data_IF_147832390412
#
_entry.id   IF_147832390412
#
_cell.length_a   1.000
_cell.length_b   1.000
_cell.length_c   1.000
_cell.angle_alpha   90.00
_cell.angle_beta   90.00
_cell.angle_gamma   90.00
#
_symmetry.space_group_name_H-M   'P 1'
#
loop_
_entity.id
_entity.type
_entity.pdbx_description
1 polymer ?
#
# COMPACT_ATOMS: atom_id res chain seq x y z
N UNK A 1 -4.25 -15.51 -2.16
CA UNK A 1 -2.93 -15.30 -2.08
C UNK A 1 -2.97 -13.88 -0.66
N UNK A 2 -2.56 -14.20 0.52
CA UNK A 2 -2.58 -12.89 1.25
C UNK A 2 -1.79 -11.89 1.02
N UNK A 3 -2.06 -10.91 1.69
CA UNK A 3 -1.64 -9.30 1.32
C UNK A 3 0.45 -9.53 1.10
N UNK A 4 0.02 -9.83 2.88
CA UNK A 4 1.75 -10.16 2.92
C UNK A 4 2.77 -10.87 1.88
N UNK A 5 2.08 -12.13 1.42
CA UNK A 5 2.98 -12.76 0.60
C UNK A 5 2.49 -12.43 -0.63
N UNK A 6 2.05 -11.36 -1.35
CA UNK A 6 2.34 -10.88 -1.80
C UNK A 6 3.01 -9.78 -2.18
N UNK A 7 3.21 -8.97 -1.28
CA UNK A 7 4.49 -8.35 -0.96
C UNK A 7 5.52 -8.81 -0.96
N UNK A 8 5.79 -9.77 -0.61
CA UNK A 8 7.10 -10.73 -0.33
C UNK A 8 7.85 -10.94 -1.87
N UNK A 9 6.63 -12.04 -2.70
CA UNK A 9 7.11 -11.99 -3.61
C UNK A 9 7.26 -11.12 -4.45
N UNK A 10 6.87 -9.46 -4.37
CA UNK A 10 6.79 -8.51 -5.11
C UNK A 10 8.47 -8.50 -4.94
N UNK A 11 8.90 -8.43 -3.51
CA UNK A 11 10.37 -8.27 -2.92
C UNK A 11 11.41 -8.65 -2.89
N UNK A 12 10.72 -10.03 -3.89
CA UNK A 12 12.05 -11.30 -4.10
C UNK A 12 12.20 -11.83 -2.91
N UNK A 13 11.30 -11.85 -1.54
CA UNK A 13 11.98 -12.61 -0.29
C UNK A 13 10.68 -14.04 -0.27
N UNK A 14 11.35 -14.75 -0.27
CA UNK A 14 11.10 -16.33 -0.28
C UNK A 14 9.87 -16.67 0.98
N UNK A 15 8.60 -16.79 0.40
CA UNK A 15 7.79 -17.04 1.44
C UNK A 15 8.00 -17.94 2.67
N UNK A 16 8.66 -18.45 2.40
CA UNK A 16 8.59 -19.23 3.95
C UNK A 16 10.25 -18.19 5.05
N UNK A 17 10.87 -17.49 4.38
CA UNK A 17 11.29 -16.49 5.14
C UNK A 17 10.80 -15.65 6.01
N UNK A 18 10.85 -15.48 7.41
CA UNK A 18 9.85 -14.29 8.08
C UNK A 18 10.78 -13.52 8.96
N UNK A 19 11.83 -13.30 8.67
CA UNK A 19 13.14 -12.52 9.43
C UNK A 19 12.41 -10.26 8.90
N UNK A 20 11.58 -10.67 7.73
CA UNK A 20 10.66 -8.88 7.39
C UNK A 20 9.66 -8.92 8.02
N UNK A 21 8.88 -9.79 8.38
CA UNK A 21 7.38 -10.16 8.31
C UNK A 21 6.82 -9.16 9.01
N UNK A 22 7.49 -8.84 10.67
CA UNK A 22 7.18 -7.88 10.96
C UNK A 22 7.10 -5.78 10.32
N UNK A 23 8.14 -5.66 9.72
CA UNK A 23 8.51 -4.81 8.97
C UNK A 23 7.80 -4.29 8.01
N UNK A 24 7.10 -5.57 7.10
CA UNK A 24 6.27 -5.51 5.79
C UNK A 24 4.77 -5.20 6.19
N UNK A 25 4.67 -5.68 7.59
CA UNK A 25 3.40 -5.64 8.16
C UNK A 25 2.99 -4.28 8.98
N UNK A 26 4.12 -3.79 9.30
CA UNK A 26 4.02 -2.60 9.46
C UNK A 26 3.75 -1.60 8.42
N UNK A 27 4.59 -1.46 7.58
CA UNK A 27 4.32 -0.76 5.99
C UNK A 27 2.84 -0.89 5.83
N UNK A 28 2.53 -1.98 5.47
CA UNK A 28 1.60 -2.64 5.00
C UNK A 28 -0.04 -1.71 5.68
N UNK A 29 0.01 -1.44 7.09
CA UNK A 29 -0.75 -1.24 8.65
C UNK A 29 -0.45 -0.06 7.89
N UNK A 30 0.66 0.72 8.01
CA UNK A 30 1.07 2.24 7.50
C UNK A 30 0.48 2.73 6.20
N UNK A 31 0.37 2.22 5.28
CA UNK A 31 -0.35 2.45 4.11
C UNK A 31 -1.98 2.17 4.25
N UNK A 32 -2.23 1.48 4.64
CA UNK A 32 -3.89 1.10 4.47
C UNK A 32 -4.13 2.27 5.28
N UNK A 33 -3.45 2.77 6.15
CA UNK A 33 -3.75 3.72 7.08
C UNK A 33 -4.27 5.39 6.49
N UNK A 34 -3.14 5.26 5.84
CA UNK A 34 -2.65 6.23 4.82
C UNK A 34 -4.05 6.28 3.81
N UNK A 35 -4.18 5.36 3.34
CA UNK A 35 -5.49 5.00 2.03
C UNK A 35 -7.12 5.25 3.20
N UNK A 36 -7.06 5.27 4.49
CA UNK A 36 -8.64 5.32 4.98
C UNK A 36 -7.81 7.08 5.05
N UNK A 37 -7.21 7.67 5.16
CA UNK A 37 -7.05 9.34 6.30
C UNK A 37 -7.29 9.84 4.72
N UNK A 38 -7.25 9.08 3.72
CA UNK A 38 -7.84 10.00 2.46
C UNK A 38 -9.31 10.08 2.03
N UNK A 39 -10.00 9.11 2.93
CA UNK A 39 -11.76 9.28 2.45
C UNK A 39 -11.32 7.70 2.24
N UNK A 40 -10.67 7.25 1.93
CA UNK A 40 -11.22 5.86 1.43
C UNK A 40 -12.03 4.67 2.41
N UNK A 41 -12.99 3.88 2.30
CA UNK A 41 -13.18 3.03 3.21
C UNK A 41 -12.46 1.80 3.56
N UNK A 42 -12.30 1.44 4.83
CA UNK A 42 -11.64 0.50 5.04
C UNK A 42 -12.19 -0.86 3.99
N UNK A 43 -13.38 -1.05 4.07
CA UNK A 43 -13.71 -1.97 2.94
C UNK A 43 -12.89 -2.01 1.62
N UNK A 44 -13.01 -1.04 0.94
CA UNK A 44 -12.44 -0.71 -0.35
C UNK A 44 -10.59 -0.97 -0.33
N UNK A 45 -10.65 -0.51 1.02
CA UNK A 45 -8.91 -0.96 1.01
C UNK A 45 -8.37 -2.19 1.60
N UNK A 46 -9.28 -3.25 2.03
CA UNK A 46 -9.01 -4.80 2.22
C UNK A 46 -9.35 -5.32 0.65
N UNK A 47 -10.37 -5.07 -0.17
CA UNK A 47 -10.87 -5.41 -1.41
C UNK A 47 -10.49 -5.53 -2.86
N UNK A 48 -9.74 -4.19 -2.58
CA UNK A 48 -9.63 -3.56 -3.95
C UNK A 48 -8.24 -3.71 -4.55
N UNK A 49 -8.09 -4.44 -5.58
CA UNK A 49 -7.36 -4.81 -6.31
C UNK A 49 -5.90 -3.26 -6.85
N UNK A 50 -6.77 -2.45 -6.79
CA UNK A 50 -5.65 -0.98 -6.82
C UNK A 50 -5.40 -0.49 -5.08
N UNK A 51 -5.85 -1.00 -4.58
CA UNK A 51 -5.52 -0.71 -2.82
C UNK A 51 -4.49 -1.37 -2.40
N UNK A 52 -4.47 -2.70 -3.63
CA UNK A 52 -3.20 -3.77 -2.64
C UNK A 52 -2.41 -3.18 -3.42
N UNK A 53 -2.20 -2.88 -4.64
CA UNK A 53 -0.97 -2.31 -6.17
C UNK A 53 -0.49 -1.27 -5.08
N UNK A 54 -1.48 -0.09 -4.65
CA UNK A 54 -0.56 0.95 -3.84
C UNK A 54 0.26 0.48 -2.63
N UNK A 55 -0.45 -0.13 -1.72
CA UNK A 55 0.56 -0.86 -0.48
C UNK A 55 1.82 -1.78 -1.09
N UNK A 56 1.50 -2.71 -2.09
CA UNK A 56 2.33 -3.07 -2.75
C UNK A 56 3.74 -1.68 -3.21
N UNK A 57 3.47 -1.13 -3.71
CA UNK A 57 4.30 0.25 -3.94
C UNK A 57 4.83 0.70 -2.92
N UNK A 58 4.40 1.18 -1.82
CA UNK A 58 4.36 1.60 -0.77
C UNK A 58 5.54 0.76 -0.38
N UNK A 59 5.05 -0.42 -0.09
CA UNK A 59 6.11 -1.54 1.08
C UNK A 59 7.52 -1.68 0.04
N UNK A 60 7.33 -1.19 -0.96
CA UNK A 60 8.31 -1.41 -2.36
C UNK A 60 9.44 -0.30 -1.54
N UNK A 61 8.64 0.92 -1.84
CA UNK A 61 9.51 2.21 -1.52
C UNK A 61 10.15 2.03 -0.29
N UNK A 62 9.54 1.64 0.82
CA UNK A 62 9.70 1.74 2.00
C UNK A 62 10.96 0.73 2.48
N UNK A 63 10.59 -0.73 1.99
CA UNK A 63 11.55 -1.62 1.93
C UNK A 63 12.97 -1.71 2.22
N UNK A 64 14.11 -0.98 2.91
CA UNK A 64 15.18 -1.50 2.90
C UNK A 64 16.03 0.37 2.54
N UNK A 65 17.15 0.57 2.91
CA UNK A 65 17.68 1.38 3.06
C UNK A 65 17.79 2.17 1.69
N UNK A 66 18.66 3.77 1.27
CA UNK A 66 19.41 4.23 0.29
C UNK A 66 20.82 3.66 0.76
N UNK A 67 21.83 3.58 -0.75
CA UNK A 67 22.78 3.49 0.09
C UNK A 67 23.98 4.52 1.03
N UNK A 68 22.84 6.06 0.44
CA UNK A 68 23.64 7.21 1.04
C UNK A 68 22.79 7.02 2.87
N UNK A 69 21.54 6.09 2.88
CA UNK A 69 20.66 6.65 4.07
C UNK A 69 19.97 7.31 3.89
N UNK A 70 19.60 7.70 2.72
CA UNK A 70 18.45 8.19 2.56
C UNK A 70 16.67 7.99 2.24
N UNK A 71 15.94 8.20 2.89
CA UNK A 71 14.58 7.58 2.13
C UNK A 71 14.30 8.13 1.58
N UNK A 72 13.66 6.53 0.62
CA UNK A 72 12.98 6.63 -0.45
C UNK A 72 11.89 7.36 -1.17
N UNK A 73 11.57 8.27 -2.16
CA UNK A 73 10.44 8.90 -2.08
C UNK A 73 9.65 8.13 -3.23
N UNK A 74 7.98 7.97 -2.79
CA UNK A 74 6.94 7.37 -3.55
C UNK A 74 6.85 7.82 -4.94
N UNK A 75 6.94 6.94 -6.04
CA UNK A 75 6.78 7.62 -7.19
C UNK A 75 5.63 8.45 -7.45
N UNK A 76 5.50 9.15 -8.25
CA UNK A 76 4.48 10.28 -8.72
C UNK A 76 3.17 9.63 -9.14
N UNK A 77 3.50 8.33 -10.31
CA UNK A 77 2.21 7.61 -9.96
C UNK A 77 1.36 6.89 -8.74
N UNK A 78 1.92 7.00 -7.59
CA UNK A 78 1.48 6.47 -6.53
C UNK A 78 0.21 7.55 -6.13
N UNK A 79 0.83 8.92 -6.06
CA UNK A 79 0.02 9.56 -5.87
C UNK A 79 -1.13 9.90 -7.06
N UNK A 80 -1.17 9.48 -8.13
CA UNK A 80 -2.47 9.29 -9.25
C UNK A 80 -3.25 8.09 -9.38
N UNK A 81 -2.57 7.39 -8.81
CA UNK A 81 -3.25 5.75 -8.52
C UNK A 81 -4.40 6.17 -7.18
N UNK A 82 -3.44 6.68 -6.56
CA UNK A 82 -4.40 7.40 -4.78
C UNK A 82 -5.60 7.94 -5.18
N UNK A 83 -5.40 8.94 -5.84
CA UNK A 83 -6.16 10.21 -6.22
C UNK A 83 -7.77 9.17 -7.18
N UNK A 84 -6.80 8.10 -7.93
CA UNK A 84 -8.12 7.59 -8.80
C UNK A 84 -9.20 6.96 -8.13
N UNK A 85 -8.06 6.06 -6.79
CA UNK A 85 -9.01 5.16 -5.94
C UNK A 85 -9.75 5.97 -5.76
N UNK A 86 -9.21 7.10 -4.69
CA UNK A 86 -10.23 8.03 -4.18
C UNK A 86 -11.77 8.42 -4.61
N UNK A 87 -11.40 9.02 -5.82
CA UNK A 87 -12.61 9.12 -6.76
C UNK A 87 -13.39 8.53 -7.00
N UNK A 88 -12.79 7.00 -7.44
CA UNK A 88 -14.24 5.92 -8.26
C UNK A 88 -14.44 5.16 -6.60
N UNK A 89 -13.55 5.05 -5.58
CA UNK A 89 -14.34 4.78 -3.98
C UNK A 89 -15.63 5.43 -4.02
N UNK A 90 -15.71 6.71 -4.10
CA UNK A 90 -16.79 7.69 -3.33
C UNK A 90 -18.04 7.18 -4.08
N UNK A 91 -18.78 6.40 -3.49
CA UNK A 91 -20.59 6.62 -4.04
C UNK A 91 -21.28 7.61 -3.24
N UNK A 92 -21.65 8.25 -4.12
CA UNK A 92 -23.11 9.44 -4.00
C UNK A 92 -23.33 9.79 -2.56
N UNK A 93 -22.73 10.77 -2.01
CA UNK A 93 -23.48 11.95 -1.02
C UNK A 93 -24.07 12.89 -2.08
N UNK A 94 -24.80 12.66 -3.03
CA UNK A 94 -25.58 13.97 -3.84
C UNK A 94 -27.18 13.71 -2.31
N UNK A 95 -27.41 14.23 -1.68
CA UNK A 95 -28.31 14.66 -0.68
C UNK A 95 -29.37 15.41 -1.42
N UNK A 96 -30.57 14.56 -1.79
CA UNK A 96 -31.47 15.00 -1.98
C UNK A 96 -32.39 16.45 -1.22
#
# INVERSE_FOLDING_TARGET
MGLLETVKKSLLIPISETYADDELNNHISACKNLLVSTGITSVVVENHPLAHSLVVIYCKTFFGFKADGSVKDLPKSFDMLLNQLALSSGEYHVSE
#
